data_IF_854147652301
#
_entry.id   IF_854147652301
#
_cell.length_a   1.000
_cell.length_b   1.000
_cell.length_c   1.000
_cell.angle_alpha   90.00
_cell.angle_beta   90.00
_cell.angle_gamma   90.00
#
_symmetry.space_group_name_H-M   'P 1'
#
loop_
_entity.id
_entity.type
_entity.pdbx_description
1 polymer ?
#
# COMPACT_ATOMS: atom_id res chain seq x y z
N UNK A 1 7.59 -16.63 -11.03
CA UNK A 1 8.28 -15.31 -11.63
C UNK A 1 7.33 -14.02 -10.59
N UNK A 2 7.75 -13.40 -9.64
CA UNK A 2 7.30 -12.45 -8.94
C UNK A 2 6.71 -11.39 -9.62
N UNK A 3 5.05 -11.02 -9.32
CA UNK A 3 5.09 -9.98 -10.08
C UNK A 3 4.90 -8.73 -9.36
N UNK A 4 5.23 -8.50 -7.84
CA UNK A 4 4.66 -7.47 -6.79
C UNK A 4 5.10 -6.35 -6.93
N UNK A 5 4.26 -5.60 -7.04
CA UNK A 5 4.33 -3.99 -7.77
C UNK A 5 4.92 -3.58 -6.26
N UNK A 6 5.33 -3.93 -5.13
CA UNK A 6 5.65 -3.78 -4.11
C UNK A 6 6.61 -4.47 -3.71
N UNK A 7 7.66 -4.66 -2.53
CA UNK A 7 8.47 -5.61 -2.09
C UNK A 7 7.54 -6.14 -0.67
N UNK A 8 7.82 -7.25 -1.55
CA UNK A 8 6.52 -8.28 -0.34
C UNK A 8 7.20 -9.70 -0.27
N UNK A 9 7.39 -9.73 1.16
CA UNK A 9 7.79 -11.29 1.77
C UNK A 9 6.43 -12.21 2.59
N UNK A 10 6.55 -13.18 1.88
CA UNK A 10 5.72 -13.86 2.67
C UNK A 10 5.08 -15.37 1.63
N UNK A 11 4.27 -15.62 2.25
CA UNK A 11 3.34 -16.72 1.36
C UNK A 11 3.04 -15.94 -0.19
N UNK A 12 3.72 -17.01 -1.29
CA UNK A 12 2.93 -15.67 -2.19
C UNK A 12 1.66 -16.02 -2.92
N UNK A 13 1.10 -17.20 -2.03
CA UNK A 13 -0.71 -17.26 -2.42
C UNK A 13 -1.07 -16.24 -2.06
N UNK A 14 -1.01 -15.70 -0.81
CA UNK A 14 -1.65 -13.99 -0.23
C UNK A 14 -1.44 -12.87 -1.47
N UNK A 15 -0.27 -12.61 -1.75
CA UNK A 15 0.28 -11.55 -2.60
C UNK A 15 -0.57 -10.83 -3.48
N UNK A 16 -1.82 -11.87 -4.48
CA UNK A 16 -3.08 -11.46 -4.93
C UNK A 16 -3.60 -10.95 -4.03
N UNK A 17 -3.93 -11.04 -3.14
CA UNK A 17 -5.20 -10.76 -2.30
C UNK A 17 -4.84 -9.42 -1.63
N UNK A 18 -3.58 -8.99 -0.88
CA UNK A 18 -2.98 -8.19 -0.78
C UNK A 18 -2.81 -6.83 -1.76
N UNK A 19 -2.92 -7.27 -2.92
CA UNK A 19 -2.55 -6.70 -3.90
C UNK A 19 -4.25 -5.57 -4.17
N UNK A 20 -4.73 -6.71 -4.57
CA UNK A 20 -5.91 -6.11 -4.60
C UNK A 20 -6.74 -5.42 -3.67
N UNK A 21 -6.40 -5.79 -1.88
CA UNK A 21 -6.62 -4.98 -1.17
C UNK A 21 -6.06 -3.37 -1.35
N UNK A 22 -4.98 -3.60 -1.16
CA UNK A 22 -4.39 -2.42 -1.67
C UNK A 22 -4.83 -1.59 -2.64
N UNK A 23 -4.95 -2.13 -3.33
CA UNK A 23 -5.68 -1.60 -4.62
C UNK A 23 -7.07 -0.52 -4.63
N UNK A 24 -8.05 -1.24 -3.28
CA UNK A 24 -9.01 -0.20 -2.99
C UNK A 24 -9.13 0.95 -2.44
N UNK A 25 -7.83 1.38 -1.55
CA UNK A 25 -7.35 2.05 -1.19
C UNK A 25 -6.79 3.24 -1.94
N UNK A 26 -7.91 4.33 -2.22
CA UNK A 26 -7.51 5.27 -2.86
C UNK A 26 -7.18 6.55 -1.89
N UNK A 27 -6.34 6.98 -2.70
CA UNK A 27 -5.45 8.56 -2.05
C UNK A 27 -6.20 9.98 -2.62
N UNK A 28 -7.26 10.13 -1.85
CA UNK A 28 -8.10 11.32 -2.20
C UNK A 28 -7.33 12.55 -2.76
N UNK A 29 -6.15 12.99 -2.45
CA UNK A 29 -5.43 14.14 -3.36
C UNK A 29 -5.13 13.82 -4.46
N UNK A 30 -4.81 12.79 -5.25
CA UNK A 30 -4.46 12.32 -6.33
C UNK A 30 -5.31 11.76 -7.10
N UNK A 31 -7.05 11.52 -6.27
CA UNK A 31 -7.86 10.42 -6.67
C UNK A 31 -7.44 8.69 -7.36
N UNK A 32 -6.33 8.33 -6.70
CA UNK A 32 -6.03 6.98 -7.78
C UNK A 32 -5.25 6.07 -6.27
N UNK A 33 -5.70 5.02 -6.51
CA UNK A 33 -5.24 3.69 -5.59
C UNK A 33 -3.66 4.15 -4.99
N UNK A 34 -3.42 3.46 -3.92
CA UNK A 34 -2.12 3.82 -3.07
C UNK A 34 -0.84 3.27 -3.90
N UNK A 35 -1.57 1.83 -5.18
CA UNK A 35 -0.50 1.30 -5.25
C UNK A 35 0.34 1.31 -5.98
N UNK A 36 -0.53 2.04 -7.68
CA UNK A 36 -0.43 2.67 -8.43
C UNK A 36 0.57 4.30 -7.91
N UNK A 37 -0.04 4.83 -6.99
CA UNK A 37 0.37 5.77 -6.59
C UNK A 37 2.21 5.90 -5.73
N UNK A 38 2.23 4.68 -5.90
CA UNK A 38 3.79 4.22 -5.52
C UNK A 38 4.09 4.25 -3.64
N UNK A 39 2.95 4.26 -2.98
CA UNK A 39 2.84 4.56 -1.07
C UNK A 39 3.30 3.54 -0.89
N UNK A 40 3.04 2.34 -1.10
CA UNK A 40 3.22 1.02 -0.25
C UNK A 40 4.72 0.81 -0.68
N UNK A 41 5.77 0.88 0.63
CA UNK A 41 6.90 0.58 0.67
C UNK A 41 7.22 -0.68 0.87
N UNK A 42 6.64 -1.72 1.40
CA UNK A 42 6.90 -2.95 1.60
C UNK A 42 5.35 -3.61 2.61
N UNK A 43 5.63 -5.32 2.39
CA UNK A 43 4.50 -5.51 3.02
C UNK A 43 5.26 -6.94 3.07
N UNK A 44 4.92 -7.73 4.85
CA UNK A 44 5.94 -8.29 4.89
C UNK A 44 4.90 -9.26 6.36
N UNK A 45 4.48 -10.79 5.57
CA UNK A 45 4.11 -11.60 6.51
C UNK A 45 4.89 -12.75 7.15
N UNK A 46 4.46 -12.92 8.75
CA UNK A 46 5.53 -13.51 9.42
C UNK A 46 4.49 -13.96 10.08
N UNK A 47 4.39 -15.77 10.31
CA UNK A 47 3.60 -15.97 11.45
C UNK A 47 1.73 -15.57 10.97
N UNK A 48 1.54 -15.33 12.19
CA UNK A 48 0.26 -14.87 12.24
C UNK A 48 0.03 -13.17 11.83
N UNK A 49 1.01 -12.32 11.49
CA UNK A 49 1.41 -11.06 11.66
C UNK A 49 1.82 -10.72 10.21
N UNK A 50 1.10 -9.54 9.78
CA UNK A 50 1.29 -8.75 8.98
C UNK A 50 2.06 -7.39 8.87
N UNK A 51 2.81 -6.97 8.49
CA UNK A 51 3.32 -5.35 8.36
C UNK A 51 3.31 -4.62 7.15
N UNK A 52 2.85 -3.61 6.72
CA UNK A 52 2.50 -2.55 5.68
C UNK A 52 3.14 -1.50 6.53
N UNK A 53 4.54 -1.34 5.41
CA UNK A 53 5.03 -0.04 4.89
C UNK A 53 4.35 0.84 4.39
N UNK A 54 4.00 1.99 4.77
CA UNK A 54 3.59 3.23 3.70
C UNK A 54 3.65 4.13 3.83
N UNK A 55 3.97 5.30 2.66
CA UNK A 55 3.89 6.56 2.99
C UNK A 55 3.26 7.49 2.25
N UNK A 56 3.52 9.09 2.32
CA UNK A 56 2.41 9.64 1.87
C UNK A 56 3.34 10.45 1.16
N UNK A 57 2.45 11.30 0.35
CA UNK A 57 3.11 12.25 -0.93
C UNK A 57 3.30 13.58 -0.54
N UNK A 58 2.88 13.98 0.36
CA UNK A 58 3.41 14.84 1.34
C UNK A 58 3.32 14.62 2.90
N UNK A 59 4.35 15.32 3.36
CA UNK A 59 4.45 15.42 5.33
C UNK A 59 2.85 15.93 5.44
N UNK A 60 2.71 16.80 4.52
CA UNK A 60 1.46 17.49 5.14
C UNK A 60 -0.03 17.31 5.50
N UNK A 61 0.28 16.11 4.39
CA UNK A 61 -0.96 15.43 4.35
C UNK A 61 -2.31 14.99 5.36
N UNK A 62 -3.21 15.39 5.54
CA UNK A 62 -3.93 15.55 6.40
C UNK A 62 -5.04 14.31 6.60
N UNK A 63 -5.01 13.95 5.02
CA UNK A 63 -5.43 12.76 4.93
C UNK A 63 -5.11 10.98 6.11
N UNK A 64 -3.74 11.35 6.16
CA UNK A 64 -2.72 10.01 6.46
C UNK A 64 -3.49 9.05 7.25
N UNK A 65 -4.48 9.30 8.16
CA UNK A 65 -4.88 8.86 9.32
C UNK A 65 -6.15 8.08 8.29
N UNK A 66 -6.26 8.48 7.52
CA UNK A 66 -7.80 8.04 6.90
C UNK A 66 -7.43 6.99 5.71
N UNK A 67 -6.21 7.40 5.67
CA UNK A 67 -5.10 6.25 4.35
C UNK A 67 -5.06 4.83 5.24
N UNK A 68 -4.56 5.11 6.18
CA UNK A 68 -3.60 4.23 7.08
C UNK A 68 -5.06 2.79 7.50
N UNK A 69 -6.00 4.06 8.17
CA UNK A 69 -7.37 3.00 8.81
C UNK A 69 -8.08 2.15 7.72
N UNK A 70 -8.13 3.05 6.42
CA UNK A 70 -8.58 2.09 5.61
C UNK A 70 -7.67 1.17 4.68
N UNK A 71 -6.65 0.85 4.95
CA UNK A 71 -5.89 -0.43 4.97
C UNK A 71 -5.74 -1.01 5.64
N UNK A 72 -5.73 -1.17 6.78
CA UNK A 72 -6.13 -1.82 7.67
C UNK A 72 -7.58 -2.62 7.50
N UNK A 73 -8.09 -1.62 7.18
CA UNK A 73 -10.06 -2.61 6.67
C UNK A 73 -10.00 -3.36 5.83
N UNK A 74 -9.42 -2.75 4.53
CA UNK A 74 -9.64 -3.40 3.11
C UNK A 74 -8.38 -4.74 3.78
N UNK A 75 -7.48 -4.81 4.14
CA UNK A 75 -6.63 -6.06 4.42
C UNK A 75 -7.22 -7.06 5.38
N UNK A 76 -8.19 -6.44 6.55
CA UNK A 76 -8.54 -7.40 7.33
C UNK A 76 -9.89 -8.02 6.87
N UNK A 77 -10.43 -7.34 5.80
CA UNK A 77 -11.45 -7.62 5.31
C UNK A 77 -11.30 -9.06 4.27
N UNK A 78 -10.29 -9.32 3.78
CA UNK A 78 -9.54 -9.80 2.51
C UNK A 78 -8.99 -11.04 3.31
N UNK A 79 -8.15 -10.46 4.54
CA UNK A 79 -7.10 -11.92 4.59
C UNK A 79 -8.00 -12.12 6.14
N UNK A 80 -7.39 -13.47 6.17
CA UNK A 80 -7.81 -14.60 7.57
C UNK A 80 -7.65 -13.78 8.47
N UNK A 81 -9.00 -14.36 9.70
CA UNK A 81 -9.22 -13.48 11.05
C UNK A 81 -7.61 -13.46 11.90
N UNK A 82 -6.59 -14.86 11.64
CA UNK A 82 -5.58 -15.14 12.51
C UNK A 82 -4.21 -14.11 12.39
N UNK A 83 -4.83 -13.30 11.02
CA UNK A 83 -3.25 -12.28 10.52
C UNK A 83 -3.90 -10.95 11.48
N UNK A 84 -2.86 -10.58 11.87
CA UNK A 84 -2.92 -9.24 12.74
C UNK A 84 -2.16 -8.25 11.82
N UNK A 85 -2.98 -7.21 11.08
CA UNK A 85 -2.42 -6.36 10.44
C UNK A 85 -2.00 -5.17 11.15
N UNK A 86 -0.90 -4.68 11.07
CA UNK A 86 -0.40 -3.65 11.71
C UNK A 86 0.62 -2.44 9.95
N UNK A 87 0.20 -1.25 10.33
CA UNK A 87 0.52 -0.61 9.37
C UNK A 87 1.48 0.37 9.62
N UNK A 88 2.67 0.54 9.08
CA UNK A 88 3.36 1.66 9.91
C UNK A 88 3.74 2.87 8.80
N UNK A 89 3.61 4.21 8.96
CA UNK A 89 3.76 5.19 8.40
C UNK A 89 5.35 5.53 7.99
N UNK A 90 5.84 5.42 7.32
CA UNK A 90 7.34 5.98 7.15
C UNK A 90 7.52 6.76 5.82
N UNK A 91 8.55 8.00 6.37
CA UNK A 91 8.71 8.97 5.67
C UNK A 91 10.40 9.08 5.01
N UNK A 92 10.87 7.57 5.04
CA UNK A 92 12.21 7.77 4.48
C UNK A 92 12.18 6.38 4.03
N UNK A 93 12.79 6.29 2.73
CA UNK A 93 12.77 7.55 1.62
C UNK A 93 11.73 8.09 1.00
N UNK A 94 11.66 9.58 0.80
CA UNK A 94 10.91 10.25 0.41
C UNK A 94 10.39 9.85 -0.57
N UNK A 95 8.68 9.54 -0.71
CA UNK A 95 8.22 9.87 -1.72
C UNK A 95 8.35 10.54 -3.25
N UNK A 96 8.65 10.02 -4.32
CA UNK A 96 8.93 11.10 -5.62
C UNK A 96 8.16 10.19 -6.96
N UNK A 97 7.36 11.21 -7.51
CA UNK A 97 6.76 10.96 -8.41
C UNK A 97 7.04 9.57 -9.19
N UNK A 98 8.49 9.46 -9.27
CA UNK A 98 8.79 8.33 -9.89
C UNK A 98 8.49 6.98 -9.61
N UNK A 99 8.01 6.84 -8.26
CA UNK A 99 7.57 5.91 -7.85
C UNK A 99 6.29 5.36 -7.98
N UNK A 100 5.66 6.11 -8.93
CA UNK A 100 4.25 6.25 -9.49
C UNK A 100 4.06 5.30 -10.55
N UNK A 101 3.51 3.90 -10.47
CA UNK A 101 3.23 3.56 -11.91
C UNK A 101 3.08 4.03 -13.13
N UNK A 102 3.72 3.46 -14.69
CA UNK A 102 3.37 4.10 -15.76
C UNK A 102 1.98 4.42 -15.98
N UNK A 103 1.23 4.14 -15.24
CA UNK A 103 -0.24 3.91 -15.63
C UNK A 103 -0.76 5.01 -14.97
N UNK A 104 -0.21 5.68 -13.83
CA UNK A 104 -0.81 6.63 -12.80
C UNK A 104 -0.09 8.11 -13.56
N UNK A 105 1.22 7.50 -14.02
CA UNK A 105 2.28 8.84 -14.40
C UNK A 105 1.56 9.51 -16.04
N UNK A 106 0.79 8.13 -16.67
CA UNK A 106 0.04 8.72 -18.01
C UNK A 106 -0.66 9.39 -17.08
N UNK A 107 -1.84 9.33 -16.86
CA UNK A 107 -3.10 10.03 -16.10
C UNK A 107 -3.20 11.09 -15.64
N UNK A 108 -1.90 11.27 -14.77
CA UNK A 108 -1.48 12.60 -14.29
C UNK A 108 -0.89 13.72 -15.13
N UNK A 109 -0.24 12.74 -16.42
CA UNK A 109 0.34 13.52 -17.10
C UNK A 109 1.72 13.93 -16.89
N UNK A 110 2.26 13.17 -15.97
CA UNK A 110 3.59 13.21 -15.31
C UNK A 110 4.86 12.34 -16.11
#
# INVERSE_FOLDING_TARGET
>A
MNDSRFPYEGPPELLATVTAALERVIDPEVAMNIVDVGLVYGVAVKDDRMDVLVTMTSAACPVADVIVEDIEFQLDQSLPEHLKIHVELVWEPAWTPQRMSAKARLLMGW
#
